data_IF_302595139632
#
_entry.id   IF_302595139632
#
_cell.length_a   1.000
_cell.length_b   1.000
_cell.length_c   1.000
_cell.angle_alpha   90.00
_cell.angle_beta   90.00
_cell.angle_gamma   90.00
#
_symmetry.space_group_name_H-M   'P 1'
#
loop_
_entity.id
_entity.type
_entity.pdbx_description
1 polymer ?
#
# COMPACT_ATOMS: atom_id res chain seq x y z
N UNK A 1 -7.26 -12.85 -32.99
CA UNK A 1 -6.23 -12.94 -32.43
C UNK A 1 -6.60 -12.72 -31.24
N UNK A 2 -5.29 -13.23 -30.33
CA UNK A 2 -5.11 -13.13 -29.00
C UNK A 2 -5.00 -11.31 -28.51
N UNK A 3 -5.81 -10.90 -27.82
CA UNK A 3 -6.06 -9.50 -27.20
C UNK A 3 -4.47 -9.50 -26.69
N UNK A 4 -3.43 -8.55 -26.35
CA UNK A 4 -2.41 -8.43 -26.32
C UNK A 4 -2.27 -7.80 -24.53
N UNK A 5 -1.40 -7.61 -23.72
CA UNK A 5 -1.36 -6.69 -22.44
C UNK A 5 -2.02 -5.69 -22.32
N UNK A 6 -1.75 -4.62 -23.59
CA UNK A 6 -1.43 -4.02 -24.06
C UNK A 6 -3.12 -3.28 -24.19
N UNK A 7 -3.60 -4.20 -25.45
CA UNK A 7 -5.04 -4.34 -25.55
C UNK A 7 -5.75 -4.30 -24.28
N UNK A 8 -5.72 -4.57 -23.65
CA UNK A 8 -6.51 -5.19 -22.37
C UNK A 8 -6.54 -3.86 -21.75
N UNK A 9 -5.41 -3.39 -21.27
CA UNK A 9 -5.28 -2.03 -20.37
C UNK A 9 -5.72 -1.16 -21.07
N UNK A 10 -5.81 -0.84 -22.32
CA UNK A 10 -6.67 0.11 -22.75
C UNK A 10 -7.95 0.11 -22.72
N UNK A 11 -8.35 -1.19 -22.91
CA UNK A 11 -10.07 -1.23 -22.45
C UNK A 11 -10.15 -1.33 -21.11
N UNK A 12 -9.83 -1.34 -20.16
CA UNK A 12 -9.83 -1.69 -18.74
C UNK A 12 -9.96 -0.27 -18.36
N UNK A 13 -8.73 0.59 -19.08
CA UNK A 13 -8.70 2.20 -18.70
C UNK A 13 -9.98 3.06 -18.81
N UNK A 14 -10.56 2.41 -20.23
CA UNK A 14 -11.80 3.32 -20.69
C UNK A 14 -12.83 2.75 -19.88
N UNK A 15 -12.81 2.15 -18.60
CA UNK A 15 -14.26 1.97 -17.83
C UNK A 15 -14.81 2.96 -16.46
N UNK A 16 -15.82 3.18 -16.57
CA UNK A 16 -15.86 4.29 -15.06
C UNK A 16 -15.09 3.46 -14.03
N UNK A 17 -14.46 4.53 -13.44
CA UNK A 17 -13.41 4.18 -12.38
C UNK A 17 -13.71 3.07 -11.30
N UNK A 18 -15.25 2.77 -10.75
CA UNK A 18 -15.85 1.93 -9.81
C UNK A 18 -15.11 0.45 -10.35
N UNK A 19 -15.22 0.41 -11.76
CA UNK A 19 -15.21 -0.79 -12.06
C UNK A 19 -13.76 -1.18 -12.44
N UNK A 20 -13.15 -0.30 -13.07
CA UNK A 20 -11.88 0.34 -12.75
C UNK A 20 -10.82 -0.39 -11.36
N UNK A 21 -11.59 0.21 -10.51
CA UNK A 21 -11.01 -0.28 -9.32
C UNK A 21 -11.46 -1.76 -8.81
N UNK A 22 -12.40 -2.46 -9.09
CA UNK A 22 -12.62 -3.87 -8.99
C UNK A 22 -11.64 -4.64 -9.50
N UNK A 23 -11.49 -4.66 -10.82
CA UNK A 23 -10.30 -5.31 -11.65
C UNK A 23 -9.09 -5.22 -11.18
N UNK A 24 -8.51 -3.67 -11.07
CA UNK A 24 -7.04 -3.90 -9.78
C UNK A 24 -6.99 -4.23 -8.90
N UNK A 25 -8.18 -4.09 -8.03
CA UNK A 25 -8.02 -5.46 -6.24
C UNK A 25 -7.94 -6.69 -6.72
N UNK A 26 -9.39 -6.82 -8.15
CA UNK A 26 -9.08 -8.73 -8.55
C UNK A 26 -7.29 -9.45 -9.30
N UNK A 27 -7.00 -8.55 -9.70
CA UNK A 27 -5.24 -8.45 -10.03
C UNK A 27 -4.32 -8.41 -8.86
N UNK A 28 -4.60 -7.97 -8.03
CA UNK A 28 -4.24 -7.47 -6.81
C UNK A 28 -3.84 -9.04 -6.31
N UNK A 29 -4.92 -8.94 -5.85
CA UNK A 29 -5.38 -10.27 -4.91
C UNK A 29 -4.87 -11.50 -5.99
N UNK A 30 -4.97 -11.70 -6.88
CA UNK A 30 -4.36 -12.46 -7.82
C UNK A 30 -2.51 -13.12 -7.76
N UNK A 31 -2.05 -12.04 -7.58
CA UNK A 31 -0.19 -11.66 -7.22
C UNK A 31 -0.30 -12.37 -5.49
N UNK A 32 -1.52 -12.15 -4.70
CA UNK A 32 -0.87 -12.74 -3.53
C UNK A 32 -0.90 -14.17 -3.25
N UNK A 33 -1.45 -14.68 -4.70
CA UNK A 33 -1.61 -16.80 -4.52
C UNK A 33 -0.54 -16.68 -5.33
N UNK A 34 0.41 -16.11 -5.91
CA UNK A 34 1.57 -16.38 -5.96
C UNK A 34 2.50 -16.77 -5.06
N UNK A 35 2.81 -17.71 -4.77
CA UNK A 35 4.16 -17.82 -3.64
C UNK A 35 4.84 -17.39 -3.10
N UNK A 36 4.20 -16.37 -1.98
CA UNK A 36 5.17 -15.67 -1.17
C UNK A 36 5.40 -16.52 -0.09
N UNK A 37 6.79 -16.58 0.13
CA UNK A 37 7.32 -17.61 0.75
C UNK A 37 7.41 -16.31 1.86
N UNK A 38 6.46 -17.26 3.32
CA UNK A 38 5.80 -16.59 4.30
C UNK A 38 6.88 -16.58 5.38
N UNK A 39 7.95 -17.24 5.26
CA UNK A 39 9.42 -17.48 6.14
C UNK A 39 10.40 -16.32 5.83
N UNK A 40 10.19 -15.98 4.07
CA UNK A 40 11.37 -14.68 3.70
C UNK A 40 10.53 -13.34 4.25
N UNK A 41 9.35 -13.40 4.10
CA UNK A 41 8.64 -11.93 4.28
C UNK A 41 8.77 -12.06 6.21
N UNK A 42 8.44 -12.94 6.97
CA UNK A 42 8.86 -12.62 8.29
C UNK A 42 10.27 -12.65 8.32
N UNK A 43 11.27 -12.94 7.87
CA UNK A 43 12.25 -12.71 7.76
C UNK A 43 12.81 -10.99 7.70
N UNK A 44 12.56 -10.71 7.00
CA UNK A 44 12.55 -9.12 6.36
C UNK A 44 11.59 -8.27 7.26
N UNK A 45 10.48 -8.55 7.27
CA UNK A 45 9.96 -7.85 8.31
C UNK A 45 10.90 -7.98 10.03
N UNK A 46 11.32 -9.13 10.53
CA UNK A 46 11.87 -9.19 11.46
C UNK A 46 13.07 -8.12 11.95
N UNK A 47 13.76 -7.87 10.57
CA UNK A 47 15.47 -7.29 10.59
C UNK A 47 14.74 -5.67 9.95
N UNK A 48 13.63 -5.56 9.07
CA UNK A 48 13.42 -4.16 9.57
C UNK A 48 12.50 -3.43 10.45
N UNK A 49 12.05 -4.10 12.00
CA UNK A 49 11.25 -4.00 12.94
C UNK A 49 12.35 -3.40 13.56
N UNK A 50 13.88 -4.36 13.92
CA UNK A 50 14.97 -4.06 14.75
C UNK A 50 15.82 -3.26 14.28
N UNK A 51 15.67 -2.88 12.88
CA UNK A 51 16.43 -1.54 12.42
C UNK A 51 15.50 -0.39 12.83
N UNK A 52 14.32 -0.15 13.02
CA UNK A 52 13.45 0.94 13.10
C UNK A 52 13.59 1.05 14.59
N UNK A 53 13.78 -0.06 15.81
CA UNK A 53 13.74 0.03 16.70
C UNK A 53 15.53 0.89 17.17
N UNK A 54 16.42 0.35 16.41
CA UNK A 54 17.57 0.62 16.54
C UNK A 54 17.52 2.43 16.32
N UNK A 55 16.98 2.63 15.27
CA UNK A 55 16.36 4.13 14.51
C UNK A 55 16.17 5.20 15.77
N UNK A 56 15.19 4.44 16.29
CA UNK A 56 14.12 5.35 17.38
C UNK A 56 15.47 5.59 18.46
N UNK A 57 16.06 4.15 19.00
CA UNK A 57 17.11 4.76 20.17
C UNK A 57 17.92 5.24 20.09
N UNK A 58 18.72 5.09 19.09
CA UNK A 58 19.94 6.27 18.48
C UNK A 58 19.45 7.68 18.07
N UNK A 59 18.07 8.03 18.09
CA UNK A 59 17.52 9.05 17.73
C UNK A 59 17.60 9.58 16.43
N UNK A 60 18.37 8.78 15.32
CA UNK A 60 17.93 9.22 14.26
C UNK A 60 17.04 8.72 13.12
N UNK A 61 15.26 8.75 14.37
CA UNK A 61 14.35 8.48 13.58
C UNK A 61 13.81 9.50 12.77
N UNK A 62 13.40 10.11 12.44
CA UNK A 62 12.28 11.47 12.16
C UNK A 62 10.90 10.73 13.07
N UNK A 63 10.74 11.61 14.07
CA UNK A 63 9.15 10.96 15.08
C UNK A 63 8.50 12.59 14.73
N UNK A 64 6.82 12.31 14.95
CA UNK A 64 5.91 13.20 15.33
C UNK A 64 5.77 13.37 16.65
N UNK A 65 5.48 14.38 16.86
CA UNK A 65 4.44 14.67 18.35
C UNK A 65 3.47 14.34 18.47
N UNK A 66 2.71 13.26 19.54
CA UNK A 66 1.26 13.49 19.51
C UNK A 66 0.39 13.81 19.07
N UNK A 67 0.86 15.91 19.45
CA UNK A 67 0.17 16.92 18.73
C UNK A 67 -0.07 17.00 17.01
N UNK A 68 1.16 16.56 16.68
CA UNK A 68 0.82 17.10 15.40
C UNK A 68 0.34 15.64 14.39
N UNK A 69 0.19 14.18 15.09
CA UNK A 69 -0.66 13.39 14.80
C UNK A 69 -2.49 13.92 14.81
N UNK A 70 -2.76 14.41 15.90
CA UNK A 70 -4.03 14.39 16.24
C UNK A 70 -4.46 15.41 15.13
N UNK A 71 -3.96 16.61 14.71
CA UNK A 71 -3.55 17.68 13.62
C UNK A 71 -4.26 16.54 12.33
N UNK A 72 -3.03 16.24 12.01
CA UNK A 72 -3.41 15.22 11.29
C UNK A 72 -4.67 14.69 10.66
N UNK A 73 -5.35 13.70 11.54
CA UNK A 73 -6.19 13.31 11.89
C UNK A 73 -8.03 14.17 11.86
N UNK A 74 -7.58 15.22 12.18
CA UNK A 74 -8.82 16.32 12.11
C UNK A 74 -8.30 16.41 10.29
N UNK A 75 -7.57 16.87 9.98
CA UNK A 75 -7.48 17.44 8.46
C UNK A 75 -7.95 16.74 7.69
N UNK A 76 -7.49 15.33 7.86
CA UNK A 76 -7.95 14.21 6.73
C UNK A 76 -9.31 13.92 6.82
N UNK A 77 -10.20 13.98 8.15
CA UNK A 77 -11.51 13.84 8.79
C UNK A 77 -12.53 15.21 7.68
N UNK A 78 -11.69 16.20 7.93
CA UNK A 78 -12.71 17.48 6.67
C UNK A 78 -11.90 17.25 5.72
N UNK A 79 -11.45 16.48 5.03
CA UNK A 79 -11.16 16.10 3.83
C UNK A 79 -12.10 15.43 3.13
N UNK A 80 -12.35 14.16 4.32
CA UNK A 80 -13.40 13.52 3.38
C UNK A 80 -14.73 13.31 3.55
N UNK A 81 -15.11 14.57 4.53
CA UNK A 81 -16.50 15.35 4.42
C UNK A 81 -17.10 16.08 3.18
N UNK A 82 -15.93 16.93 2.85
CA UNK A 82 -16.08 17.88 1.66
C UNK A 82 -16.14 17.32 0.43
#
# INVERSE_FOLDING_TARGET
>A
MAKTADDLREEVLALPAQQRARIASDLLASLDSETVDDQEVDQLWSAETQRRAAMLESGNARTLSWGDIEQRFVQRRDQRGA
#
